data_IF_045381807384
#
_entry.id   IF_045381807384
#
_cell.length_a   1.000
_cell.length_b   1.000
_cell.length_c   1.000
_cell.angle_alpha   90.00
_cell.angle_beta   90.00
_cell.angle_gamma   90.00
#
_symmetry.space_group_name_H-M   'P 1'
#
loop_
_entity.id
_entity.type
_entity.pdbx_description
1 polymer ?
#
# COMPACT_ATOMS: atom_id res chain seq x y z
N UNK A 1 72.34 40.34 36.93
CA UNK A 1 72.39 39.82 35.35
C UNK A 1 71.50 39.95 34.90
N UNK A 2 70.80 41.40 35.21
CA UNK A 2 70.49 42.61 33.90
C UNK A 2 70.52 42.39 33.02
N UNK A 3 69.51 42.40 32.48
CA UNK A 3 68.95 42.79 31.56
C UNK A 3 70.00 43.95 30.21
N UNK A 4 69.44 42.94 29.22
CA UNK A 4 69.40 43.64 27.80
C UNK A 4 68.40 44.16 26.73
N UNK A 5 67.56 45.08 27.03
CA UNK A 5 66.24 45.48 26.30
C UNK A 5 67.49 45.90 24.76
N UNK A 6 66.83 45.78 23.83
CA UNK A 6 66.90 46.35 22.46
C UNK A 6 65.77 46.41 21.52
N UNK A 7 65.31 47.55 21.29
CA UNK A 7 64.13 47.81 20.85
C UNK A 7 64.74 48.65 19.30
N UNK A 8 64.12 48.02 18.16
CA UNK A 8 64.23 49.26 16.89
C UNK A 8 63.67 48.81 16.04
N UNK A 9 62.65 49.41 15.75
CA UNK A 9 61.70 50.00 14.52
C UNK A 9 60.98 48.50 13.75
N UNK A 10 60.00 48.44 13.48
CA UNK A 10 58.99 48.04 11.96
C UNK A 10 59.28 49.35 11.30
N UNK A 11 59.43 48.63 10.08
CA UNK A 11 59.42 49.43 8.67
C UNK A 11 58.46 48.03 7.85
N UNK A 12 57.57 48.87 7.76
CA UNK A 12 56.40 48.40 6.81
C UNK A 12 56.63 48.82 5.06
N UNK A 13 57.20 47.97 4.33
CA UNK A 13 57.61 48.02 3.21
C UNK A 13 57.23 46.30 2.47
N UNK A 14 56.38 46.73 1.50
CA UNK A 14 56.30 45.53 0.24
C UNK A 14 55.71 44.34 0.29
N UNK A 15 54.01 44.94 -0.87
CA UNK A 15 53.42 43.53 -0.79
C UNK A 15 54.56 42.55 -1.98
N UNK A 16 53.60 41.71 -2.56
CA UNK A 16 54.23 40.28 -3.26
C UNK A 16 54.93 38.99 -2.53
N UNK A 17 54.51 38.00 -2.76
CA UNK A 17 54.85 36.84 -3.84
C UNK A 17 54.04 35.74 -3.43
N UNK A 18 52.60 35.32 -4.17
CA UNK A 18 52.28 33.53 -4.77
C UNK A 18 51.87 32.58 -3.41
N UNK A 19 50.81 32.18 -3.91
CA UNK A 19 50.01 30.86 -3.80
C UNK A 19 49.78 29.75 -3.31
N UNK A 20 48.89 28.61 -3.45
CA UNK A 20 47.95 28.86 -4.03
C UNK A 20 46.68 27.64 -2.70
N UNK A 21 45.66 28.08 -3.18
CA UNK A 21 44.54 27.44 -3.56
C UNK A 21 44.08 25.96 -2.47
N UNK A 22 42.98 26.16 -1.40
CA UNK A 22 43.02 24.75 -1.21
C UNK A 22 41.15 24.89 -1.76
N UNK A 23 40.97 24.59 -2.84
CA UNK A 23 39.30 24.37 -3.35
C UNK A 23 39.43 22.99 -3.56
N UNK A 24 38.39 22.39 -3.13
CA UNK A 24 37.81 20.85 -3.49
C UNK A 24 38.97 19.47 -3.19
N UNK A 25 37.64 19.18 -2.26
CA UNK A 25 37.37 17.65 -2.37
C UNK A 25 36.05 17.31 -1.53
N UNK A 26 35.33 17.71 -1.49
CA UNK A 26 34.03 17.06 -1.05
C UNK A 26 33.97 16.18 -1.83
N UNK A 27 34.32 14.85 -1.43
CA UNK A 27 33.58 13.96 -2.87
C UNK A 27 32.26 13.39 -1.99
N UNK A 28 31.75 14.12 -1.63
CA UNK A 28 30.35 12.94 -1.69
C UNK A 28 29.93 11.54 -1.96
N UNK A 29 30.38 10.98 -1.24
CA UNK A 29 30.17 9.28 -1.40
C UNK A 29 29.06 9.28 -2.00
N UNK A 30 28.55 9.18 -3.40
CA UNK A 30 27.13 9.25 -4.15
C UNK A 30 27.53 7.31 -3.52
N UNK A 31 26.43 7.06 -2.52
CA UNK A 31 26.41 5.55 -2.84
C UNK A 31 25.57 5.79 -4.05
N UNK A 32 25.96 4.51 -5.00
CA UNK A 32 24.60 3.79 -5.95
C UNK A 32 23.62 3.58 -5.25
N UNK A 33 22.88 4.08 -5.31
CA UNK A 33 21.51 3.25 -4.61
C UNK A 33 20.98 1.93 -5.73
N UNK A 34 21.35 1.13 -5.38
CA UNK A 34 21.30 0.00 -6.28
C UNK A 34 19.36 0.12 -5.83
N UNK A 35 18.49 0.75 -6.81
CA UNK A 35 17.15 0.10 -6.87
C UNK A 35 17.12 -1.73 -6.56
N UNK A 36 16.49 -2.20 -5.49
CA UNK A 36 16.90 -3.63 -5.49
C UNK A 36 15.30 -4.14 -6.24
N UNK A 37 16.03 -5.45 -7.03
CA UNK A 37 14.82 -5.17 -7.68
C UNK A 37 13.33 -6.15 -7.01
N UNK A 38 12.56 -5.65 -7.03
CA UNK A 38 10.94 -5.88 -6.60
C UNK A 38 10.57 -7.68 -6.94
N UNK A 39 10.50 -8.20 -5.72
CA UNK A 39 9.72 -9.47 -6.02
C UNK A 39 8.24 -9.75 -6.81
N UNK A 40 8.27 -10.59 -7.41
CA UNK A 40 6.99 -10.97 -8.08
C UNK A 40 6.72 -12.35 -7.82
N UNK A 41 5.39 -12.77 -7.51
CA UNK A 41 4.49 -13.79 -7.36
C UNK A 41 3.29 -13.87 -7.83
N UNK A 42 2.81 -14.64 -8.82
CA UNK A 42 1.73 -14.90 -9.01
C UNK A 42 0.46 -15.65 -7.91
N UNK A 43 -0.37 -15.20 -8.00
CA UNK A 43 -1.45 -15.58 -7.04
C UNK A 43 -2.47 -16.79 -7.89
N UNK A 44 -2.88 -17.76 -7.51
CA UNK A 44 -3.86 -18.75 -8.08
C UNK A 44 -4.66 -18.80 -6.36
N UNK A 45 -5.87 -18.51 -6.93
CA UNK A 45 -6.92 -19.08 -6.06
C UNK A 45 -7.74 -19.94 -6.36
N UNK A 46 -7.90 -20.72 -5.38
CA UNK A 46 -8.84 -21.86 -5.73
C UNK A 46 -10.56 -21.36 -5.37
N UNK A 47 -11.60 -22.44 -5.66
CA UNK A 47 -12.77 -21.81 -5.32
C UNK A 47 -13.09 -22.25 -3.51
N UNK A 48 -13.57 -20.91 -3.14
CA UNK A 48 -14.03 -21.46 -1.25
C UNK A 48 -15.08 -19.87 -1.18
N UNK A 49 -15.64 -20.31 -0.29
CA UNK A 49 -16.83 -19.99 0.56
C UNK A 49 -16.40 -18.94 1.50
N UNK A 50 -17.08 -17.76 0.48
CA UNK A 50 -16.65 -16.44 1.70
C UNK A 50 -16.98 -16.25 2.77
N UNK A 51 -16.21 -16.46 4.07
CA UNK A 51 -16.58 -16.02 5.89
C UNK A 51 -15.75 -14.90 6.24
N UNK A 52 -16.69 -14.06 6.70
CA UNK A 52 -16.12 -13.46 7.58
C UNK A 52 -15.10 -14.03 8.84
N UNK A 53 -14.25 -12.63 9.04
CA UNK A 53 -13.14 -13.37 10.58
C UNK A 53 -13.53 -14.29 11.77
N UNK A 54 -14.90 -14.21 11.77
CA UNK A 54 -15.78 -15.03 13.07
C UNK A 54 -16.48 -16.50 12.47
N UNK A 55 -16.14 -16.41 11.10
CA UNK A 55 -16.78 -17.74 9.89
C UNK A 55 -18.06 -17.24 9.80
N UNK A 56 -18.79 -16.23 10.24
CA UNK A 56 -20.11 -15.54 9.47
C UNK A 56 -20.34 -15.85 8.35
N UNK A 57 -21.90 -15.54 7.87
CA UNK A 57 -21.96 -15.84 6.86
C UNK A 57 -22.48 -13.77 6.19
N UNK A 58 -21.24 -13.67 5.10
CA UNK A 58 -20.76 -12.62 4.84
C UNK A 58 -22.40 -11.67 4.00
N UNK A 59 -23.50 -12.27 3.64
CA UNK A 59 -24.64 -11.52 3.49
C UNK A 59 -25.57 -12.26 4.47
N UNK A 60 -25.66 -13.05 5.41
CA UNK A 60 -25.95 -13.28 6.87
C UNK A 60 -27.21 -14.41 6.66
N UNK A 61 -27.38 -14.45 5.74
CA UNK A 61 -28.94 -15.81 5.08
C UNK A 61 -27.94 -16.54 4.57
N UNK A 62 -27.53 -16.67 4.02
CA UNK A 62 -26.64 -17.67 3.25
C UNK A 62 -24.85 -17.80 2.79
N UNK A 63 -24.94 -18.86 2.37
CA UNK A 63 -22.97 -19.07 1.61
C UNK A 63 -23.04 -18.37 0.52
N UNK A 64 -22.03 -17.97 0.12
CA UNK A 64 -21.62 -17.32 -0.95
C UNK A 64 -20.51 -17.79 -1.55
N UNK A 65 -20.51 -18.70 -2.76
CA UNK A 65 -19.39 -19.25 -3.23
C UNK A 65 -18.66 -18.28 -4.26
N UNK A 66 -17.31 -18.19 -4.17
CA UNK A 66 -16.45 -17.99 -5.15
C UNK A 66 -15.46 -18.70 -5.55
N UNK A 67 -16.00 -18.89 -7.07
CA UNK A 67 -15.13 -19.15 -8.20
C UNK A 67 -14.86 -18.38 -9.16
N UNK A 68 -12.88 -18.27 -9.60
CA UNK A 68 -12.57 -17.83 -10.50
C UNK A 68 -12.32 -18.26 -11.57
N UNK A 69 -12.90 -16.88 -12.45
CA UNK A 69 -13.48 -17.50 -14.14
C UNK A 69 -11.66 -16.86 -14.72
N UNK A 70 -11.07 -16.09 -14.73
CA UNK A 70 -9.79 -15.94 -14.96
C UNK A 70 -9.39 -14.97 -14.15
N UNK A 71 -8.10 -15.32 -13.79
CA UNK A 71 -6.48 -14.78 -12.66
C UNK A 71 -5.61 -14.92 -13.48
N UNK A 72 -5.14 -13.64 -13.36
CA UNK A 72 -3.31 -13.52 -13.50
C UNK A 72 -2.74 -12.64 -12.77
N UNK A 73 -3.13 -12.57 -11.56
CA UNK A 73 -2.88 -11.84 -10.26
C UNK A 73 -1.34 -11.85 -9.74
N UNK A 74 -0.92 -10.77 -9.96
CA UNK A 74 1.09 -10.72 -9.34
C UNK A 74 0.49 -9.62 -8.32
N UNK A 75 1.36 -10.32 -7.27
CA UNK A 75 1.88 -9.51 -6.10
C UNK A 75 3.35 -9.36 -5.99
N UNK A 76 3.45 -7.79 -6.15
CA UNK A 76 4.65 -7.38 -6.17
C UNK A 76 5.21 -6.31 -4.38
N UNK A 77 6.42 -6.96 -4.32
CA UNK A 77 7.21 -7.05 -2.96
C UNK A 77 7.90 -6.14 -3.33
N UNK A 78 8.06 -5.07 -2.88
CA UNK A 78 9.25 -3.79 -2.92
C UNK A 78 9.68 -4.34 -1.57
N UNK A 79 11.51 -3.30 -1.19
CA UNK A 79 12.24 -4.03 -0.17
C UNK A 79 11.55 -2.56 0.84
N UNK A 80 10.97 -1.30 0.03
CA UNK A 80 9.70 -0.93 1.45
C UNK A 80 9.08 -1.04 2.08
N UNK A 81 8.43 -2.84 1.85
CA UNK A 81 7.99 -3.11 2.87
C UNK A 81 6.38 -2.87 1.76
N UNK A 82 6.15 -2.04 0.83
CA UNK A 82 5.32 -1.81 -0.06
C UNK A 82 4.96 -2.84 -0.81
N UNK A 83 3.30 -3.33 -0.73
CA UNK A 83 2.95 -4.66 -1.66
C UNK A 83 2.37 -4.40 -2.89
N UNK A 84 1.76 -4.33 -3.91
CA UNK A 84 1.16 -4.40 -5.11
C UNK A 84 0.35 -5.99 -5.51
N UNK A 85 -1.15 -5.78 -4.95
CA UNK A 85 -1.58 -6.86 -6.05
C UNK A 85 -2.41 -6.01 -7.00
N UNK A 86 -2.25 -6.67 -8.16
CA UNK A 86 -2.87 -6.27 -9.82
C UNK A 86 -2.91 -7.35 -10.43
N UNK A 87 -3.60 -7.16 -11.67
CA UNK A 87 -3.93 -8.14 -12.55
C UNK A 87 -5.54 -8.33 -13.03
N UNK A 88 -5.57 -9.23 -13.87
CA UNK A 88 -6.99 -9.67 -13.86
C UNK A 88 -7.55 -11.01 -12.93
N UNK A 89 -8.95 -10.47 -12.36
CA UNK A 89 -9.67 -11.60 -11.42
C UNK A 89 -10.96 -11.16 -11.41
N UNK A 90 -11.28 -11.92 -12.59
CA UNK A 90 -13.17 -12.39 -12.74
C UNK A 90 -13.46 -13.76 -12.04
N UNK A 91 -14.24 -13.46 -11.39
CA UNK A 91 -15.20 -14.64 -10.05
C UNK A 91 -16.35 -14.44 -10.48
N UNK A 92 -17.01 -15.82 -10.40
CA UNK A 92 -18.24 -15.57 -10.20
C UNK A 92 -18.38 -16.15 -8.66
N UNK A 93 -19.74 -14.80 -8.38
CA UNK A 93 -20.19 -15.93 -6.73
C UNK A 93 -21.73 -16.21 -7.05
N UNK A 94 -22.06 -17.31 -5.92
CA UNK A 94 -23.25 -18.13 -6.62
C UNK A 94 -23.99 -17.94 -5.06
N UNK A 95 -24.96 -17.54 -4.59
CA UNK A 95 -26.02 -18.26 -3.44
C UNK A 95 -26.22 -20.14 -3.54
N UNK A 96 -25.28 -20.54 -2.80
CA UNK A 96 -25.72 -21.86 -2.54
C UNK A 96 -27.18 -22.06 -1.80
N UNK A 97 -27.96 -21.44 -1.45
CA UNK A 97 -29.37 -21.43 -0.85
C UNK A 97 -30.08 -21.77 -2.09
N UNK A 98 -29.76 -20.85 -3.02
CA UNK A 98 -31.06 -20.20 -4.75
C UNK A 98 -30.59 -20.51 -5.84
N UNK A 99 -28.76 -21.18 -6.04
CA UNK A 99 -28.37 -20.94 -6.94
C UNK A 99 -27.65 -20.00 -8.25
N UNK A 100 -28.32 -18.87 -7.71
CA UNK A 100 -27.96 -17.18 -8.18
C UNK A 100 -26.98 -17.18 -8.28
N UNK A 101 -26.17 -16.62 -9.49
CA UNK A 101 -25.05 -16.62 -9.67
C UNK A 101 -24.76 -15.36 -10.37
N UNK A 102 -24.13 -14.52 -9.93
CA UNK A 102 -23.57 -13.19 -10.74
C UNK A 102 -22.03 -13.18 -11.43
N UNK A 103 -21.64 -12.64 -12.21
CA UNK A 103 -20.40 -12.52 -12.76
C UNK A 103 -19.57 -11.28 -12.45
N UNK A 104 -18.26 -11.03 -11.38
CA UNK A 104 -17.69 -9.87 -11.24
C UNK A 104 -16.44 -9.35 -12.30
N UNK A 105 -15.79 -8.20 -12.14
CA UNK A 105 -14.73 -8.19 -12.30
C UNK A 105 -14.13 -7.43 -10.92
N UNK A 106 -13.42 -8.13 -10.63
CA UNK A 106 -12.99 -7.85 -9.58
C UNK A 106 -11.13 -7.22 -9.42
N UNK A 107 -11.10 -6.88 -10.93
CA UNK A 107 -9.50 -6.65 -10.88
C UNK A 107 -8.91 -5.49 -10.50
N UNK A 108 -9.06 -4.83 -9.49
CA UNK A 108 -9.24 -3.32 -8.99
C UNK A 108 -7.36 -3.41 -8.31
N UNK A 109 -7.08 -2.75 -8.52
CA UNK A 109 -5.12 -3.14 -7.88
C UNK A 109 -5.17 -2.79 -6.65
N UNK A 110 -4.36 -3.56 -5.53
CA UNK A 110 -4.76 -2.88 -3.91
C UNK A 110 -2.55 -2.78 -3.95
N UNK A 111 -2.41 -1.41 -2.89
CA UNK A 111 -1.46 -1.32 -2.80
C UNK A 111 -2.12 -1.23 -1.42
N UNK A 112 -0.45 -2.25 -0.48
CA UNK A 112 -0.17 -1.86 0.84
C UNK A 112 1.12 -1.29 1.57
N UNK A 113 0.74 -0.47 2.27
CA UNK A 113 1.54 0.56 2.12
C UNK A 113 2.50 0.71 4.06
N UNK A 114 3.01 -0.03 4.65
CA UNK A 114 3.41 0.16 5.33
C UNK A 114 4.05 1.93 5.98
N UNK A 115 3.31 2.14 7.67
CA UNK A 115 3.24 3.77 7.71
C UNK A 115 4.35 3.61 9.14
N UNK A 116 4.96 5.03 9.08
CA UNK A 116 6.00 4.95 10.23
C UNK A 116 5.83 4.73 11.74
N UNK A 117 4.57 4.61 11.71
CA UNK A 117 3.79 4.50 13.45
C UNK A 117 3.47 3.54 13.28
N UNK A 118 3.58 2.31 12.27
CA UNK A 118 3.60 1.09 12.45
C UNK A 118 1.56 0.59 12.03
N UNK A 119 1.48 1.38 11.87
CA UNK A 119 -0.01 1.16 11.02
C UNK A 119 0.12 0.77 9.21
N UNK A 120 -1.30 0.17 8.79
CA UNK A 120 -1.12 -0.65 7.24
C UNK A 120 -1.87 0.58 6.36
N UNK A 121 -1.14 1.24 5.79
CA UNK A 121 -2.56 2.27 4.94
C UNK A 121 -2.55 1.26 3.74
N UNK A 122 -4.28 0.51 3.46
CA UNK A 122 -4.28 -0.03 2.03
C UNK A 122 -5.15 1.10 1.07
N UNK A 123 -4.98 0.94 -0.38
CA UNK A 123 -5.22 1.74 -1.15
C UNK A 123 -5.63 1.03 -2.51
N UNK A 124 -7.06 0.92 -2.34
CA UNK A 124 -7.80 -0.14 -3.96
C UNK A 124 -8.12 1.21 -4.77
N UNK A 125 -8.01 0.74 -6.16
CA UNK A 125 -8.66 1.40 -7.22
C UNK A 125 -9.28 0.72 -8.18
N UNK A 126 -10.45 1.04 -9.13
CA UNK A 126 -11.43 0.24 -9.79
C UNK A 126 -12.14 -0.36 -9.09
N UNK A 127 -12.32 -1.91 -9.47
CA UNK A 127 -13.76 -2.90 -9.53
C UNK A 127 -12.59 -3.52 -8.15
N UNK A 128 -12.89 -3.66 -6.87
CA UNK A 128 -12.34 -4.27 -5.95
C UNK A 128 -13.89 -4.80 -4.93
N UNK A 129 -14.12 -6.19 -4.57
CA UNK A 129 -14.45 -7.07 -3.76
C UNK A 129 -13.89 -6.82 -2.53
N UNK A 130 -14.88 -6.40 -1.11
CA UNK A 130 -14.78 -6.37 0.11
C UNK A 130 -15.96 -7.15 0.89
N UNK A 131 -15.20 -8.11 1.59
CA UNK A 131 -16.08 -8.59 2.73
C UNK A 131 -15.76 -8.29 3.98
N UNK A 132 -16.74 -7.79 4.95
CA UNK A 132 -16.67 -6.96 6.15
C UNK A 132 -16.55 -7.75 7.51
N UNK A 133 -16.31 -7.66 8.04
CA UNK A 133 -16.95 -8.03 9.58
C UNK A 133 -18.49 -7.42 9.90
N UNK A 134 -19.28 -7.77 10.30
CA UNK A 134 -20.27 -7.33 11.23
C UNK A 134 -19.40 -5.83 12.12
N UNK A 135 -20.23 -4.64 11.80
CA UNK A 135 -19.29 -3.54 12.47
C UNK A 135 -18.23 -2.52 12.16
N UNK A 136 -17.64 -3.35 11.17
CA UNK A 136 -16.27 -2.84 10.82
C UNK A 136 -16.00 -1.91 10.00
N UNK A 137 -17.01 -1.96 9.06
CA UNK A 137 -17.67 -0.65 8.00
C UNK A 137 -18.93 -0.14 7.68
N UNK A 138 -19.62 0.66 9.00
CA UNK A 138 -20.63 0.80 8.84
C UNK A 138 -21.44 1.63 7.96
N UNK A 139 -22.62 1.34 7.48
CA UNK A 139 -23.18 2.18 6.33
C UNK A 139 -22.77 1.49 4.79
N UNK A 140 -22.16 0.54 4.97
CA UNK A 140 -21.71 -0.05 3.88
C UNK A 140 -22.40 -1.48 3.90
N UNK A 141 -22.95 -1.77 2.36
CA UNK A 141 -22.98 -3.90 2.44
C UNK A 141 -22.00 -4.43 3.10
N UNK A 142 -22.32 -5.46 3.98
CA UNK A 142 -21.18 -6.45 4.52
C UNK A 142 -20.15 -7.27 3.53
N UNK A 143 -20.91 -7.21 2.12
CA UNK A 143 -20.38 -7.78 0.74
C UNK A 143 -20.45 -6.61 -0.16
N UNK A 144 -19.23 -5.62 -0.29
CA UNK A 144 -19.97 -4.87 -1.18
C UNK A 144 -18.55 -4.77 -2.32
N UNK A 145 -18.77 -4.51 -3.44
CA UNK A 145 -18.05 -4.12 -4.81
C UNK A 145 -18.17 -3.22 -4.80
N UNK A 146 -16.81 -2.12 -4.56
CA UNK A 146 -16.42 -0.67 -4.99
C UNK A 146 -15.72 -0.72 -6.64
N UNK A 147 -16.56 0.14 -6.82
CA UNK A 147 -16.09 1.12 -8.39
C UNK A 147 -15.49 2.28 -7.94
N UNK A 148 -14.51 2.52 -8.34
CA UNK A 148 -13.53 4.02 -7.49
C UNK A 148 -11.90 3.28 -6.94
N UNK A 149 -12.07 4.62 -5.73
CA UNK A 149 -11.04 4.46 -4.98
C UNK A 149 -11.21 4.66 -3.66
N UNK A 150 -11.03 3.42 -2.78
CA UNK A 150 -10.82 3.58 -1.57
C UNK A 150 -9.45 4.00 -0.84
N UNK A 151 -9.76 4.53 0.23
CA UNK A 151 -8.23 4.23 1.21
C UNK A 151 -8.68 4.38 2.88
N UNK A 152 -7.78 3.14 3.00
CA UNK A 152 -8.40 2.69 4.46
C UNK A 152 -6.95 2.30 5.03
N UNK A 153 -7.16 2.39 6.20
CA UNK A 153 -5.90 2.15 7.35
C UNK A 153 -6.50 0.90 8.34
N UNK A 154 -5.39 -0.23 8.63
CA UNK A 154 -5.07 -0.79 9.84
C UNK A 154 -4.25 -0.48 10.59
N UNK A 155 -4.88 0.10 11.73
CA UNK A 155 -4.26 0.71 12.86
C UNK A 155 -3.21 -0.17 13.46
N UNK A 156 -2.44 -0.12 14.60
CA UNK A 156 -1.32 -1.16 15.05
C UNK A 156 -2.08 -1.98 16.18
N UNK A 157 -3.49 -1.93 16.36
CA UNK A 157 -4.29 -2.91 17.03
C UNK A 157 -4.77 -3.97 16.06
N UNK A 158 -4.75 -3.78 14.77
CA UNK A 158 -5.12 -4.40 13.54
C UNK A 158 -6.62 -3.64 12.93
N UNK A 159 -7.38 -3.03 13.99
CA UNK A 159 -8.71 -2.29 13.60
C UNK A 159 -8.56 -1.71 12.21
N UNK A 160 -9.61 -2.12 11.42
CA UNK A 160 -9.84 -1.62 10.31
C UNK A 160 -10.64 -0.07 9.88
N UNK A 161 -10.30 0.72 9.28
CA UNK A 161 -11.30 2.03 9.34
C UNK A 161 -11.16 2.67 7.90
N UNK A 162 -11.72 3.56 7.26
CA UNK A 162 -11.65 3.97 6.01
C UNK A 162 -11.32 5.32 6.03
N UNK A 163 -10.03 5.88 5.58
CA UNK A 163 -9.84 7.46 5.43
C UNK A 163 -10.59 7.71 4.61
N UNK A 164 -11.20 7.59 3.12
CA UNK A 164 -11.74 8.28 2.26
C UNK A 164 -12.36 7.24 1.39
N UNK A 165 -13.29 7.37 0.84
CA UNK A 165 -13.79 6.34 0.07
C UNK A 165 -14.47 7.50 -1.20
N UNK A 166 -14.34 6.68 -2.34
CA UNK A 166 -14.65 7.85 -3.96
C UNK A 166 -15.05 7.15 -4.81
N UNK A 167 -16.50 7.26 -5.18
CA UNK A 167 -16.79 6.31 -6.56
C UNK A 167 -18.51 5.50 -5.62
N UNK A 168 -18.81 4.38 -6.61
CA UNK A 168 -19.84 3.84 -6.03
C UNK A 168 -19.61 2.88 -5.37
N UNK A 169 -20.67 2.20 -4.23
CA UNK A 169 -20.35 0.69 -3.82
C UNK A 169 -21.71 0.09 -4.16
N UNK A 170 -21.66 -1.05 -4.65
CA UNK A 170 -22.54 -2.15 -4.71
C UNK A 170 -22.85 -3.23 -3.97
N UNK A 171 -24.15 -3.44 -3.18
CA UNK A 171 -24.54 -4.48 -2.40
C UNK A 171 -24.75 -5.66 -3.34
N UNK A 172 -23.71 -6.49 -3.02
CA UNK A 172 -23.32 -7.63 -3.52
C UNK A 172 -24.64 -8.73 -3.33
N UNK A 173 -25.06 -8.89 -2.31
CA UNK A 173 -25.52 -9.75 -1.22
C UNK A 173 -27.12 -9.53 -1.92
N UNK A 174 -27.63 -7.85 -2.35
CA UNK A 174 -29.06 -7.74 -3.17
C UNK A 174 -28.81 -8.77 -4.56
N UNK A 175 -27.57 -8.52 -5.25
CA UNK A 175 -27.31 -8.94 -6.83
C UNK A 175 -27.93 -10.14 -6.37
N UNK A 176 -27.34 -11.14 -5.55
CA UNK A 176 -27.27 -12.94 -5.06
C UNK A 176 -28.94 -12.93 -4.78
N UNK A 177 -29.81 -12.03 -4.03
CA UNK A 177 -30.93 -12.48 -4.01
C UNK A 177 -32.20 -12.52 -4.96
N UNK A 178 -31.90 -11.73 -5.76
CA UNK A 178 -33.00 -10.98 -6.70
C UNK A 178 -33.24 -9.62 -6.28
N UNK A 179 -33.56 -8.44 -6.88
CA UNK A 179 -34.16 -7.45 -6.70
C UNK A 179 -35.66 -8.15 -7.45
#
# INVERSE_FOLDING_TARGET
MSTKHNKIRMTHIGLMIITPIVVLLLFVLASPVTAARPDKVEIIFEPFIIRDTQDGLPCGSFDVQLDPLSQKVKLISFSSGVIIASGTLKVRLTNLSTGKSVDLNISGPIRLEPQPDGSLRQITLGPTLFAFDPGVAPGLPLLALFHGRSESEFDTEGNFHFLSVKGRVQDVCALLTGS
#
